data_IF_212475048972
#
_entry.id   IF_212475048972
#
_cell.length_a   1.000
_cell.length_b   1.000
_cell.length_c   1.000
_cell.angle_alpha   90.00
_cell.angle_beta   90.00
_cell.angle_gamma   90.00
#
_symmetry.space_group_name_H-M   'P 1'
#
loop_
_entity.id
_entity.type
_entity.pdbx_description
1 polymer ?
#
# COMPACT_ATOMS: atom_id res chain seq x y z
N UNK A 1 -6.57 0.03 -19.75
CA UNK A 1 -8.00 -0.53 -18.25
C UNK A 1 -7.41 0.21 -17.44
N UNK A 2 -7.98 -0.02 -16.09
CA UNK A 2 -8.25 1.03 -15.22
C UNK A 2 -7.90 -0.27 -13.90
N UNK A 3 -6.41 -0.12 -13.09
CA UNK A 3 -6.06 -1.39 -12.25
C UNK A 3 -6.11 -0.21 -11.19
N UNK A 4 -6.35 -1.07 -9.99
CA UNK A 4 -6.59 -0.57 -8.37
C UNK A 4 -5.43 -1.53 -7.93
N UNK A 5 -4.71 -0.20 -7.23
CA UNK A 5 -3.53 -0.32 -6.35
C UNK A 5 -3.59 0.05 -5.02
N UNK A 6 -3.21 -1.12 -4.51
CA UNK A 6 -3.65 -0.81 -3.18
C UNK A 6 -2.21 -0.91 -2.21
N UNK A 7 -2.00 -0.25 -1.17
CA UNK A 7 -0.60 -0.28 -0.17
C UNK A 7 -0.58 -0.55 1.45
N UNK A 8 -0.17 -1.36 1.48
CA UNK A 8 -0.13 -1.56 2.59
C UNK A 8 1.04 -0.90 3.53
N UNK A 9 1.10 -0.22 4.66
CA UNK A 9 2.04 0.44 5.19
C UNK A 9 2.25 -0.25 6.45
N UNK A 10 3.00 -0.75 7.38
CA UNK A 10 3.26 -1.09 8.32
C UNK A 10 4.26 -0.62 9.61
N UNK A 11 3.64 0.42 10.78
CA UNK A 11 4.68 0.77 11.22
C UNK A 11 5.86 0.06 11.83
N UNK A 12 6.94 0.65 12.65
CA UNK A 12 8.14 0.10 13.05
C UNK A 12 7.61 -1.33 14.00
N UNK A 13 6.40 -0.71 14.92
CA UNK A 13 5.88 -2.09 15.88
C UNK A 13 5.27 -2.74 15.10
N UNK A 14 5.34 -3.12 13.81
CA UNK A 14 4.62 -4.33 12.71
C UNK A 14 3.09 -4.02 12.95
N UNK A 15 2.72 -2.78 13.06
CA UNK A 15 1.12 -2.85 13.00
C UNK A 15 0.48 -2.22 11.82
N UNK A 16 -0.32 -2.76 10.95
CA UNK A 16 -0.61 -1.86 10.15
C UNK A 16 -1.50 -0.90 10.04
N UNK A 17 -0.69 0.31 9.47
CA UNK A 17 -1.79 1.71 9.45
C UNK A 17 -2.48 1.67 8.55
N UNK A 18 -4.07 1.14 8.75
CA UNK A 18 -5.15 0.95 7.87
C UNK A 18 -6.83 1.64 8.55
N UNK A 19 -7.37 1.67 7.95
CA UNK A 19 -9.19 2.08 8.93
C UNK A 19 -9.45 1.04 8.39
N UNK A 20 -10.35 0.37 9.49
CA UNK A 20 -11.00 -0.74 9.81
C UNK A 20 -11.97 -1.14 8.43
N UNK A 21 -12.32 -0.12 7.70
CA UNK A 21 -13.34 -0.29 6.69
C UNK A 21 -12.43 -0.57 5.53
N UNK A 22 -11.15 -0.08 5.21
CA UNK A 22 -10.86 -0.08 3.59
C UNK A 22 -10.36 -1.53 4.03
N UNK A 23 -11.09 -2.33 3.22
CA UNK A 23 -10.78 -3.80 2.80
C UNK A 23 -10.11 -4.31 1.38
N UNK A 24 -9.56 -4.83 1.21
CA UNK A 24 -10.04 -5.59 -0.75
C UNK A 24 -9.53 -7.03 -0.46
N UNK A 25 -10.10 -8.11 -1.40
CA UNK A 25 -9.70 -9.25 -1.66
C UNK A 25 -8.04 -9.34 -2.42
N UNK A 26 -7.43 -10.30 -1.89
CA UNK A 26 -6.02 -10.69 -2.39
C UNK A 26 -5.70 -12.45 -1.73
N UNK A 27 -5.35 -13.02 -3.33
CA UNK A 27 -5.25 -14.52 -2.61
C UNK A 27 -6.55 -15.45 -2.09
N UNK A 28 -7.62 -14.71 -2.47
CA UNK A 28 -8.74 -15.41 -2.07
C UNK A 28 -9.04 -14.93 -0.32
N UNK A 29 -8.64 -13.98 0.15
CA UNK A 29 -8.73 -13.54 1.96
C UNK A 29 -8.77 -11.66 1.54
N UNK A 30 -9.82 -11.50 2.27
CA UNK A 30 -9.95 -10.23 2.56
C UNK A 30 -8.92 -9.48 3.39
N UNK A 31 -8.03 -8.65 2.51
CA UNK A 31 -7.22 -7.88 3.89
C UNK A 31 -7.21 -6.79 3.78
N UNK A 32 -6.69 -5.35 4.69
CA UNK A 32 -6.71 -4.11 5.15
C UNK A 32 -5.69 -3.52 4.14
N UNK A 33 -6.15 -2.36 3.82
CA UNK A 33 -5.04 -1.71 3.09
C UNK A 33 -4.89 0.05 3.83
N UNK A 34 -3.74 0.86 3.40
CA UNK A 34 -3.52 1.97 4.05
C UNK A 34 -4.39 3.29 3.48
N UNK A 35 -4.06 3.13 2.28
CA UNK A 35 -4.50 3.80 0.91
C UNK A 35 -4.69 3.21 -0.58
N UNK A 36 -5.61 3.30 -1.30
CA UNK A 36 -5.62 2.56 -2.49
C UNK A 36 -5.69 3.56 -3.51
N UNK A 37 -5.10 3.71 -5.00
CA UNK A 37 -5.35 4.30 -6.16
C UNK A 37 -5.67 3.69 -7.37
N UNK A 38 -6.54 4.44 -8.31
CA UNK A 38 -6.75 3.94 -9.54
C UNK A 38 -5.95 4.48 -10.62
N UNK A 39 -5.09 3.49 -11.66
CA UNK A 39 -4.11 3.87 -12.44
C UNK A 39 -4.92 3.42 -13.89
N UNK A 40 -4.53 3.90 -14.83
CA UNK A 40 -4.98 3.34 -16.22
C UNK A 40 -3.71 3.29 -16.39
N UNK A 41 -3.69 1.89 -16.54
CA UNK A 41 -2.18 1.39 -17.39
C UNK A 41 -2.66 1.26 -18.78
N UNK A 42 -1.21 1.65 -19.48
CA UNK A 42 -1.78 1.97 -21.12
C UNK A 42 -0.41 1.38 -21.55
N UNK A 43 0.27 0.52 -20.97
CA UNK A 43 1.88 -0.16 -21.43
C UNK A 43 2.68 0.71 -22.27
N UNK A 44 2.96 1.81 -21.77
CA UNK A 44 3.75 3.36 -22.64
C UNK A 44 5.22 3.45 -21.28
N UNK A 45 5.12 2.71 -20.56
CA UNK A 45 5.92 3.00 -19.64
C UNK A 45 6.02 3.90 -18.85
N UNK A 46 4.95 4.52 -18.53
CA UNK A 46 4.08 6.04 -17.85
C UNK A 46 4.81 5.28 -16.14
N UNK A 47 5.45 6.65 -15.35
CA UNK A 47 5.52 6.50 -13.78
C UNK A 47 4.43 6.97 -13.57
N UNK A 48 3.44 6.37 -12.62
CA UNK A 48 2.52 6.37 -11.72
C UNK A 48 3.05 6.56 -9.76
N UNK A 49 2.54 8.03 -9.32
CA UNK A 49 2.91 8.22 -8.29
C UNK A 49 2.18 8.11 -7.33
N UNK A 50 1.70 7.37 -6.08
CA UNK A 50 0.81 7.26 -5.11
C UNK A 50 1.60 7.92 -3.75
N UNK A 51 0.52 8.90 -3.17
CA UNK A 51 0.33 9.81 -2.26
C UNK A 51 0.12 8.97 -1.09
N UNK A 52 0.58 8.80 0.34
CA UNK A 52 -0.14 8.23 1.57
C UNK A 52 0.66 9.42 2.30
N UNK A 53 -0.65 9.68 3.59
CA UNK A 53 -0.50 10.70 4.50
C UNK A 53 -0.65 9.77 5.87
N UNK A 54 0.29 9.74 6.56
CA UNK A 54 -0.23 8.65 7.84
C UNK A 54 -1.03 9.60 8.23
N UNK A 55 -2.35 8.80 9.36
CA UNK A 55 -3.03 9.73 9.59
C UNK A 55 -2.36 9.64 11.26
N UNK A 56 -1.06 9.19 11.38
CA UNK A 56 -0.54 9.19 13.13
C UNK A 56 0.64 9.86 12.99
N UNK A 57 1.46 10.37 14.28
CA UNK A 57 2.09 10.63 14.57
C UNK A 57 3.48 9.85 13.93
N UNK A 58 4.59 10.29 13.27
CA UNK A 58 5.87 9.45 13.26
C UNK A 58 6.37 9.17 13.91
N UNK A 59 6.72 7.99 14.33
CA UNK A 59 7.90 7.27 15.45
C UNK A 59 8.69 6.87 14.59
N UNK A 60 10.10 6.87 15.13
CA UNK A 60 11.44 6.62 14.53
C UNK A 60 11.69 4.81 14.52
N UNK A 61 12.34 4.37 13.28
CA UNK A 61 12.47 2.83 12.97
C UNK A 61 11.92 2.46 11.65
N UNK A 62 11.75 1.24 11.17
CA UNK A 62 11.65 0.91 10.09
C UNK A 62 10.13 0.50 9.37
N UNK A 63 9.82 1.25 8.73
CA UNK A 63 8.80 1.55 8.04
C UNK A 63 8.25 -0.13 6.46
N UNK A 64 7.68 -0.75 6.84
CA UNK A 64 7.61 -1.78 5.55
C UNK A 64 6.42 -1.23 4.84
N UNK A 65 6.59 -1.27 3.84
CA UNK A 65 5.47 -0.86 2.76
C UNK A 65 5.04 -2.47 1.30
N UNK A 66 3.97 -2.60 1.43
CA UNK A 66 3.80 -3.81 0.47
C UNK A 66 2.75 -2.98 -0.79
N UNK A 67 2.97 -3.87 -1.76
CA UNK A 67 1.91 -3.24 -3.05
C UNK A 67 1.12 -4.25 -3.46
N UNK A 68 0.06 -4.01 -3.79
CA UNK A 68 -1.29 -4.93 -4.18
C UNK A 68 -1.51 -4.78 -5.40
N UNK A 69 -2.21 -5.23 -6.83
CA UNK A 69 -2.94 -4.99 -7.47
C UNK A 69 -3.64 -6.43 -8.59
N UNK A 70 -4.60 -6.37 -8.20
CA UNK A 70 -5.38 -7.56 -8.97
C UNK A 70 -5.48 -8.93 -8.35
N UNK A 71 -5.60 -8.58 -6.62
CA UNK A 71 -5.71 -9.93 -5.82
C UNK A 71 -3.85 -10.11 -5.98
N UNK A 72 -2.76 -9.72 -6.40
CA UNK A 72 -1.49 -10.10 -6.49
C UNK A 72 -0.59 -9.41 -5.62
N UNK A 73 0.40 -9.49 -5.13
CA UNK A 73 1.82 -8.89 -4.46
C UNK A 73 2.47 -8.14 -5.60
N UNK A 74 2.69 -6.83 -5.71
CA UNK A 74 3.44 -6.34 -6.97
C UNK A 74 4.89 -5.92 -6.57
N UNK A 75 5.04 -5.55 -5.24
CA UNK A 75 6.41 -5.57 -4.34
C UNK A 75 6.44 -5.05 -3.00
N UNK A 76 7.40 -5.16 -2.88
CA UNK A 76 7.73 -4.65 -1.21
C UNK A 76 9.12 -4.11 -1.01
N UNK A 77 9.27 -3.03 -0.05
CA UNK A 77 10.10 -2.01 0.44
C UNK A 77 10.08 -1.60 1.80
N UNK A 78 11.11 -1.32 2.14
CA UNK A 78 11.62 -0.73 3.67
C UNK A 78 11.98 0.64 3.67
N UNK A 79 11.48 1.64 4.26
CA UNK A 79 11.57 2.75 4.40
C UNK A 79 12.31 3.09 6.37
N UNK A 80 13.75 3.60 6.13
CA UNK A 80 13.65 3.82 7.12
C UNK A 80 13.89 5.27 7.83
N UNK A 81 13.28 5.39 9.37
CA UNK A 81 13.27 6.87 9.50
C UNK A 81 13.69 7.16 10.77
N UNK A 82 14.60 8.05 10.79
CA UNK A 82 15.93 8.34 11.78
C UNK A 82 15.45 9.35 12.22
#
# INVERSE_FOLDING_TARGET
DYHKIYLRVFDPAGNLIANENDMFEADGQDMQYSTSTSISYNDDNTSYSMNWINPNEFIKGTYSIILYSDGYTMGRSDIELR
#
